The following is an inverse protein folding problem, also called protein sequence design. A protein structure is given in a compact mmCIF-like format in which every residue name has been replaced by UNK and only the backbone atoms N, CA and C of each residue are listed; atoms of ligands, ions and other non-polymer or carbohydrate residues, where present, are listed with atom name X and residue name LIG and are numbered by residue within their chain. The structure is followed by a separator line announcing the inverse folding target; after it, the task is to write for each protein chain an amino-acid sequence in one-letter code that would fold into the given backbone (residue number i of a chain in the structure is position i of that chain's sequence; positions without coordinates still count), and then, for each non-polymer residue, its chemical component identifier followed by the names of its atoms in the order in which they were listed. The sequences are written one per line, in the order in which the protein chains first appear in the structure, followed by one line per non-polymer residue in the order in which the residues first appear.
data_IF_646328802288
#
_entry.id   IF_646328802288
#
_cell.length_a   1.000
_cell.length_b   1.000
_cell.length_c   1.000
_cell.angle_alpha   90.00
_cell.angle_beta   90.00
_cell.angle_gamma   90.00
#
_symmetry.space_group_name_H-M   'P 1'
#
loop_
_entity.id
_entity.type
_entity.pdbx_description
1 polymer ?
#
# COMPACT_ATOMS: atom_id res chain seq x y z
N UNK A 1 13.50 -13.48 -0.47
CA UNK A 1 12.55 -13.71 -2.15
C UNK A 1 11.28 -13.15 -1.85
N UNK A 2 11.52 -11.67 -3.05
CA UNK A 2 9.88 -10.82 -2.57
C UNK A 2 8.29 -11.84 -3.34
N UNK A 3 7.75 -11.63 -3.02
CA UNK A 3 6.74 -12.12 -3.61
C UNK A 3 5.73 -11.06 -4.01
N UNK A 4 5.14 -11.54 -5.23
CA UNK A 4 4.20 -10.07 -6.08
C UNK A 4 3.22 -9.63 -4.75
N UNK A 5 3.09 -10.64 -4.20
CA UNK A 5 1.61 -10.08 -3.05
C UNK A 5 1.88 -9.88 -1.69
N UNK A 6 3.29 -9.66 -1.62
CA UNK A 6 3.78 -8.86 -0.35
C UNK A 6 3.22 -7.78 0.00
N UNK A 7 3.38 -7.24 1.23
CA UNK A 7 2.25 -5.89 1.82
C UNK A 7 3.84 -4.82 1.50
N UNK A 8 3.48 -3.80 1.12
CA UNK A 8 4.08 -2.79 0.53
C UNK A 8 4.18 -1.53 1.61
N UNK A 9 5.28 -1.75 1.79
CA UNK A 9 6.25 -0.62 2.76
C UNK A 9 6.58 0.26 2.16
N UNK A 10 6.24 1.76 2.88
CA UNK A 10 6.56 2.59 1.90
C UNK A 10 6.84 3.77 3.47
N UNK A 11 7.98 4.28 4.03
CA UNK A 11 8.10 4.71 5.04
C UNK A 11 7.47 4.34 6.19
N UNK A 12 6.34 5.17 6.92
CA UNK A 12 5.77 4.46 8.10
C UNK A 12 4.64 4.03 7.46
N UNK A 13 3.80 3.89 6.46
CA UNK A 13 2.99 3.65 5.61
C UNK A 13 3.38 2.30 5.18
N UNK A 14 2.13 1.19 5.50
CA UNK A 14 2.10 0.18 5.31
C UNK A 14 0.89 -0.57 4.84
N UNK A 15 1.23 -0.86 3.13
CA UNK A 15 -0.30 -1.89 2.53
C UNK A 15 -0.48 -2.85 2.77
N UNK A 16 -1.46 -3.60 3.23
CA UNK A 16 -1.72 -4.81 3.31
C UNK A 16 -1.52 -5.97 2.53
N UNK A 17 -1.54 -6.62 1.97
CA UNK A 17 -2.19 -7.58 0.83
C UNK A 17 -3.47 -8.19 1.41
N UNK A 18 -4.60 -8.26 1.09
CA UNK A 18 -5.59 -8.93 1.50
C UNK A 18 -5.11 -10.31 -0.23
N UNK A 19 -5.68 -11.45 0.55
CA UNK A 19 -5.73 -12.66 -0.64
C UNK A 19 -7.38 -12.68 -0.57
N UNK A 20 -8.38 -11.98 0.32
CA UNK A 20 -9.73 -12.36 0.14
C UNK A 20 -10.26 -11.10 -0.80
N UNK A 21 -9.43 -9.92 -0.71
CA UNK A 21 -9.98 -9.25 -1.91
C UNK A 21 -8.97 -8.87 -2.67
N UNK A 22 -8.21 -9.45 -3.19
CA UNK A 22 -7.38 -9.66 -4.08
C UNK A 22 -6.47 -8.40 -4.61
N UNK A 23 -5.83 -7.58 -3.15
CA UNK A 23 -5.17 -6.36 -3.23
C UNK A 23 -4.54 -5.89 -2.31
N UNK A 24 -4.13 -4.55 -2.53
CA UNK A 24 -3.45 -4.01 -1.04
C UNK A 24 -4.67 -3.30 -0.43
N UNK A 25 -4.67 -3.38 0.75
CA UNK A 25 -5.50 -2.60 1.57
C UNK A 25 -5.43 -1.28 2.46
N UNK A 26 -5.35 -0.24 2.07
CA UNK A 26 -4.83 0.97 2.80
C UNK A 26 -5.15 1.05 3.88
N UNK A 27 -4.28 2.12 4.67
CA UNK A 27 -5.24 2.35 5.91
C UNK A 27 -6.87 2.53 5.95
N UNK A 28 -7.12 3.77 4.50
CA UNK A 28 -8.62 4.42 4.84
C UNK A 28 -9.29 3.13 4.65
N UNK A 29 -9.37 2.18 4.37
CA UNK A 29 -9.88 1.34 3.89
C UNK A 29 -10.59 0.62 2.26
N UNK A 30 -9.22 1.68 1.42
CA UNK A 30 -9.47 1.64 0.21
C UNK A 30 -8.28 0.12 -0.35
N UNK A 31 -9.44 -0.72 -1.54
CA UNK A 31 -8.70 -1.69 -2.02
C UNK A 31 -8.19 -1.50 -3.17
N UNK A 32 -6.22 -1.63 -3.47
CA UNK A 32 -5.51 -1.62 -4.99
C UNK A 32 -5.47 -2.36 -5.07
N UNK A 33 -5.71 -2.77 -6.26
CA UNK A 33 -5.47 -4.23 -6.85
C UNK A 33 -4.36 -4.25 -7.94
N UNK A 34 -4.02 -3.22 -8.36
CA UNK A 34 -2.85 -2.53 -9.08
C UNK A 34 -1.03 -2.50 -8.27
N UNK A 35 -0.41 -3.25 -8.54
CA UNK A 35 0.68 -3.09 -7.14
C UNK A 35 1.63 -2.05 -7.60
N UNK A 36 1.23 -1.24 -9.00
CA UNK A 36 1.72 0.41 -9.25
C UNK A 36 1.36 1.20 -8.64
N UNK A 37 0.06 1.20 -8.63
CA UNK A 37 -0.75 2.25 -8.13
C UNK A 37 -0.77 2.02 -6.67
N UNK A 38 -0.98 0.90 -6.02
CA UNK A 38 -0.54 0.77 -4.72
C UNK A 38 0.89 1.42 -4.14
N UNK A 39 1.46 1.61 -4.17
CA UNK A 39 3.08 1.55 -4.49
C UNK A 39 2.80 2.97 -4.13
N UNK A 40 2.37 3.71 -5.56
CA UNK A 40 2.22 4.69 -5.46
C UNK A 40 1.50 5.98 -4.74
N UNK A 41 0.40 5.09 -4.24
CA UNK A 41 -0.54 5.48 -3.16
C UNK A 41 0.42 5.65 -1.60
N UNK A 42 0.92 4.68 -1.26
CA UNK A 42 1.84 4.89 -0.14
C UNK A 42 2.65 5.73 -0.20
N UNK A 43 2.90 6.13 -1.29
CA UNK A 43 3.83 7.18 -1.57
C UNK A 43 3.81 8.51 -1.26
N UNK A 44 2.54 8.78 -1.52
CA UNK A 44 1.68 9.91 -1.46
C UNK A 44 1.26 9.93 0.10
N UNK A 45 0.81 9.14 0.46
CA UNK A 45 0.82 9.01 1.76
C UNK A 45 1.68 9.11 3.03
N UNK A 46 2.72 8.56 2.42
CA UNK A 46 3.94 8.92 3.12
C UNK A 46 4.42 10.41 3.51
N UNK A 47 4.20 11.03 1.87
CA UNK A 47 4.74 12.12 1.90
C UNK A 47 4.01 13.41 2.33
N UNK A 48 2.52 13.23 2.52
CA UNK A 48 1.48 13.93 3.37
C UNK A 48 1.67 13.88 4.65
N UNK A 49 2.30 12.48 5.15
CA UNK A 49 2.28 12.54 6.74
C UNK A 49 3.78 13.35 7.09
N UNK A 50 4.55 13.53 6.03
CA UNK A 50 5.91 14.01 6.29
C UNK A 50 5.82 15.86 6.59
N UNK A 51 4.37 15.90 5.56
CA UNK A 51 4.63 17.53 5.49
C UNK A 51 3.32 17.97 6.44
N UNK A 52 3.52 17.39 7.06
CA UNK A 52 2.56 17.79 8.41
C UNK A 52 3.14 18.84 9.47
#
# INVERSE_FOLDING_TARGET
MTNPHDNIRVGSITLVYSTLRRGWVAPGGDVIRNPLKAQRLAELMNNKKVAA
#
